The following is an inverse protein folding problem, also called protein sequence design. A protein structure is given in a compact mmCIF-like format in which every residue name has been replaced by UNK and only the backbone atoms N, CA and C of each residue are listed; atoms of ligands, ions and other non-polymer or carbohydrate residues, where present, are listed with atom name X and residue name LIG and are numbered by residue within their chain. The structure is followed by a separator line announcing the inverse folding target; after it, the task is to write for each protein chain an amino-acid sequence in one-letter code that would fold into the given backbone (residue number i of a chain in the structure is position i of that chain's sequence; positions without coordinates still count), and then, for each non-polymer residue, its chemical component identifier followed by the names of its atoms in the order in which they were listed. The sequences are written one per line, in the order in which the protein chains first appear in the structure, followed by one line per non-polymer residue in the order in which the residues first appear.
data_IF_915207651909
#
_entry.id   IF_915207651909
#
_cell.length_a   1.000
_cell.length_b   1.000
_cell.length_c   1.000
_cell.angle_alpha   90.00
_cell.angle_beta   90.00
_cell.angle_gamma   90.00
#
_symmetry.space_group_name_H-M   'P 1'
#
loop_
_entity.id
_entity.type
_entity.pdbx_description
1 polymer ?
#
# COMPACT_ATOMS: atom_id res chain seq x y z
N UNK A 1 -11.09 -24.75 6.17
CA UNK A 1 -12.53 -22.91 6.19
C UNK A 1 -11.51 -21.82 5.56
N UNK A 2 -10.20 -21.77 5.44
CA UNK A 2 -9.89 -20.43 5.07
C UNK A 2 -9.29 -20.68 3.63
N UNK A 3 -9.11 -21.80 2.75
CA UNK A 3 -9.57 -22.09 0.99
C UNK A 3 -10.76 -21.25 1.01
N UNK A 4 -11.63 -21.98 1.89
CA UNK A 4 -13.23 -21.50 1.03
C UNK A 4 -13.78 -19.80 1.19
N UNK A 5 -12.90 -19.36 2.29
CA UNK A 5 -13.10 -17.77 2.06
C UNK A 5 -12.63 -17.44 1.14
N UNK A 6 -11.06 -17.27 0.33
CA UNK A 6 -10.36 -16.70 -0.20
C UNK A 6 -11.21 -16.92 -1.54
N UNK A 7 -11.49 -17.65 -2.37
CA UNK A 7 -12.58 -18.36 -2.98
C UNK A 7 -13.82 -18.16 -3.22
N UNK A 8 -14.29 -17.71 -2.36
CA UNK A 8 -15.56 -16.07 -2.29
C UNK A 8 -15.34 -15.18 -2.68
N UNK A 9 -14.15 -14.70 -2.23
CA UNK A 9 -13.45 -13.27 -2.23
C UNK A 9 -13.09 -13.29 -3.53
N UNK A 10 -12.36 -14.00 -4.23
CA UNK A 10 -11.73 -13.81 -5.32
C UNK A 10 -13.45 -14.16 -6.44
N UNK A 11 -14.31 -14.93 -6.04
CA UNK A 11 -15.29 -14.93 -6.71
C UNK A 11 -16.12 -13.42 -6.94
N UNK A 12 -16.55 -12.93 -5.73
CA UNK A 12 -17.02 -11.70 -5.78
C UNK A 12 -15.90 -10.50 -6.53
N UNK A 13 -14.56 -10.61 -6.14
CA UNK A 13 -13.84 -9.53 -6.97
C UNK A 13 -14.06 -9.59 -8.52
N UNK A 14 -14.30 -10.88 -8.75
CA UNK A 14 -14.32 -11.33 -10.50
C UNK A 14 -15.68 -10.56 -10.61
N UNK A 15 -16.70 -10.74 -10.05
CA UNK A 15 -17.91 -10.43 -10.50
C UNK A 15 -17.80 -8.80 -10.18
N UNK A 16 -17.42 -8.18 -9.86
CA UNK A 16 -17.43 -6.94 -9.68
C UNK A 16 -16.60 -6.17 -10.47
N UNK A 17 -15.18 -6.52 -11.03
CA UNK A 17 -14.39 -6.57 -11.81
C UNK A 17 -15.50 -6.42 -13.28
N UNK A 18 -16.30 -7.75 -13.68
CA UNK A 18 -17.09 -8.08 -14.66
C UNK A 18 -17.86 -7.21 -14.83
N UNK A 19 -18.54 -6.92 -14.01
CA UNK A 19 -19.67 -5.61 -14.07
C UNK A 19 -19.15 -4.53 -14.55
N UNK A 20 -17.93 -3.88 -14.06
CA UNK A 20 -17.58 -2.50 -14.40
C UNK A 20 -16.77 -2.83 -16.09
N UNK A 21 -16.52 -3.90 -16.32
CA UNK A 21 -15.91 -3.89 -17.53
C UNK A 21 -17.21 -3.77 -18.88
N UNK A 22 -17.87 -4.42 -18.39
CA UNK A 22 -19.74 -4.56 -19.49
C UNK A 22 -20.00 -3.09 -19.35
N UNK A 23 -19.74 -1.68 -18.05
CA UNK A 23 -20.16 -1.18 -18.09
C UNK A 23 -19.25 0.20 -18.89
N UNK A 24 -18.41 -0.36 -18.65
CA UNK A 24 -17.17 0.58 -19.34
C UNK A 24 -17.13 0.49 -20.77
N UNK A 25 -17.30 -1.27 -21.70
CA UNK A 25 -17.13 -1.43 -22.97
C UNK A 25 -18.34 -0.64 -23.12
N UNK A 26 -19.50 -0.32 -22.91
CA UNK A 26 -21.33 0.23 -23.30
C UNK A 26 -20.64 1.61 -23.44
N UNK A 27 -19.78 2.18 -22.82
CA UNK A 27 -19.46 3.42 -22.72
C UNK A 27 -18.53 3.96 -23.60
N UNK A 28 -17.79 3.06 -23.72
CA UNK A 28 -16.74 3.16 -24.83
C UNK A 28 -17.35 3.13 -26.79
N UNK A 29 -18.72 2.43 -26.56
CA UNK A 29 -19.01 2.33 -27.87
C UNK A 29 -19.89 3.62 -28.51
N UNK A 30 -19.93 4.53 -27.50
CA UNK A 30 -20.69 5.85 -27.64
C UNK A 30 -19.58 7.09 -28.11
N UNK A 31 -18.57 6.05 -29.34
CA UNK A 31 -17.85 7.58 -29.71
C UNK A 31 -18.60 8.50 -30.81
N UNK A 32 -19.47 9.49 -30.72
CA UNK A 32 -19.68 10.67 -31.32
C UNK A 32 -18.95 11.70 -31.70
N UNK A 33 -17.25 11.09 -30.83
CA UNK A 33 -15.87 12.13 -30.79
C UNK A 33 -14.90 11.77 -31.67
N UNK A 34 -14.97 10.98 -32.24
CA UNK A 34 -13.33 10.06 -32.33
C UNK A 34 -13.14 11.21 -33.66
N UNK A 35 -11.93 11.68 -34.06
CA UNK A 35 -11.13 11.56 -35.01
C UNK A 35 -9.27 12.10 -34.82
N UNK A 36 -9.01 12.98 -33.32
CA UNK A 36 -8.05 12.93 -33.44
C UNK A 36 -7.72 11.93 -31.73
N UNK A 37 -7.97 11.32 -31.19
CA UNK A 37 -7.90 10.41 -29.60
C UNK A 37 -8.23 9.34 -29.88
N UNK A 38 -8.63 8.53 -30.33
CA UNK A 38 -8.64 7.18 -31.06
C UNK A 38 -6.86 6.78 -31.60
N UNK A 39 -6.66 7.41 -32.09
CA UNK A 39 -4.87 7.23 -32.47
C UNK A 39 -4.14 7.12 -30.80
N UNK A 40 -4.17 8.12 -29.70
CA UNK A 40 -3.48 8.22 -28.70
C UNK A 40 -4.50 6.37 -27.56
N UNK A 41 -5.49 6.47 -27.79
CA UNK A 41 -5.73 5.29 -26.93
C UNK A 41 -5.43 3.88 -27.98
N UNK A 42 -5.27 3.70 -29.01
CA UNK A 42 -4.53 2.83 -29.31
C UNK A 42 -3.13 2.13 -28.54
N UNK A 43 -2.46 3.23 -27.99
CA UNK A 43 -0.84 2.99 -27.55
C UNK A 43 -1.17 2.48 -26.43
N UNK A 44 -2.72 2.85 -25.67
CA UNK A 44 -2.31 2.39 -24.06
C UNK A 44 -2.84 0.91 -24.14
N UNK A 45 -1.31 0.86 -23.74
CA UNK A 45 -1.88 -0.98 -22.68
C UNK A 45 -2.37 -1.07 -21.68
N UNK A 46 -2.38 -2.12 -21.15
CA UNK A 46 -2.73 -2.48 -19.27
C UNK A 46 -1.19 -1.97 -18.99
N UNK A 47 -0.08 -3.16 -19.19
CA UNK A 47 1.06 -2.83 -19.02
C UNK A 47 1.90 -1.90 -18.89
N UNK A 48 1.43 -0.96 -19.50
CA UNK A 48 2.07 0.76 -19.25
C UNK A 48 1.52 1.59 -18.06
N UNK A 49 0.23 1.22 -18.45
CA UNK A 49 -0.76 1.43 -17.35
C UNK A 49 -0.38 1.34 -15.58
N UNK A 50 -0.21 -0.15 -15.68
CA UNK A 50 0.33 -0.82 -14.37
C UNK A 50 1.51 -0.33 -13.68
N UNK A 51 2.51 -0.25 -15.03
CA UNK A 51 3.88 0.48 -14.47
C UNK A 51 3.95 1.86 -14.15
N UNK A 52 2.99 2.42 -14.98
CA UNK A 52 3.40 4.13 -14.62
C UNK A 52 2.66 3.90 -13.38
N UNK A 53 1.53 3.58 -12.76
CA UNK A 53 1.02 3.44 -11.83
C UNK A 53 1.76 2.76 -10.29
N UNK A 54 2.58 1.92 -10.97
CA UNK A 54 3.67 1.19 -9.33
C UNK A 54 4.54 2.57 -9.02
N UNK A 55 4.80 3.59 -10.11
CA UNK A 55 6.10 4.90 -10.13
C UNK A 55 5.05 5.39 -9.44
N UNK A 56 3.97 5.71 -9.63
CA UNK A 56 2.85 6.95 -8.53
C UNK A 56 2.90 6.45 -7.29
N UNK A 57 3.17 5.22 -7.71
CA UNK A 57 2.73 4.38 -5.49
C UNK A 57 4.03 4.58 -4.90
N UNK A 58 5.45 4.56 -5.90
CA UNK A 58 6.77 4.80 -4.87
C UNK A 58 6.70 6.50 -5.14
N UNK A 59 6.52 7.75 -5.81
CA UNK A 59 6.76 8.69 -5.46
C UNK A 59 5.42 9.18 -4.09
N UNK A 60 4.26 8.75 -4.39
CA UNK A 60 3.83 8.94 -2.98
C UNK A 60 4.24 8.32 -1.54
N UNK A 61 4.94 6.85 -2.01
CA UNK A 61 5.68 6.47 -0.49
C UNK A 61 6.51 6.96 -0.05
N UNK A 62 7.35 7.49 -1.10
CA UNK A 62 8.60 8.77 -0.53
C UNK A 62 8.03 10.42 0.10
N UNK A 63 6.52 10.62 -0.29
CA UNK A 63 6.39 11.92 0.38
C UNK A 63 5.39 11.40 1.66
N UNK A 64 4.95 10.21 1.69
CA UNK A 64 4.17 9.63 2.76
C UNK A 64 5.07 9.60 4.18
N UNK A 65 6.90 8.78 3.36
CA UNK A 65 7.77 9.34 4.34
C UNK A 65 8.45 10.56 4.77
N UNK A 66 8.38 11.47 3.98
CA UNK A 66 8.52 12.38 4.34
C UNK A 66 7.59 13.13 5.49
N UNK A 67 6.07 12.94 5.36
CA UNK A 67 5.55 13.76 6.51
C UNK A 67 5.18 12.62 7.48
N UNK A 68 6.10 11.54 7.59
CA UNK A 68 6.26 10.71 8.77
C UNK A 68 5.26 9.84 8.71
N UNK A 69 4.17 9.13 7.75
CA UNK A 69 3.40 8.19 7.79
C UNK A 69 4.09 6.97 7.22
N UNK A 70 4.94 6.18 7.91
CA UNK A 70 5.48 5.15 7.81
C UNK A 70 4.78 4.00 7.33
N UNK A 71 3.21 3.41 7.74
CA UNK A 71 2.47 2.58 7.69
C UNK A 71 2.19 2.32 5.98
N UNK A 72 1.31 3.84 5.34
CA UNK A 72 1.46 3.91 4.24
C UNK A 72 2.20 3.74 3.58
N UNK A 73 3.45 4.67 3.51
CA UNK A 73 4.93 4.80 2.87
C UNK A 73 4.95 2.54 2.97
N UNK A 74 5.31 2.00 3.68
CA UNK A 74 5.25 0.45 3.76
C UNK A 74 4.40 -0.20 2.44
N UNK A 75 2.88 0.07 2.81
CA UNK A 75 2.01 -0.16 1.71
C UNK A 75 2.20 0.30 0.76
N UNK A 76 2.49 1.38 0.50
CA UNK A 76 2.39 1.82 -1.17
C UNK A 76 3.75 0.93 -1.57
N UNK A 77 5.37 0.83 -0.98
CA UNK A 77 5.85 0.13 -1.97
C UNK A 77 5.71 -1.58 -2.01
N UNK A 78 5.20 -1.96 -1.09
CA UNK A 78 4.64 -3.27 -1.42
C UNK A 78 3.54 -3.24 -2.74
N UNK A 79 2.43 -1.76 -2.19
CA UNK A 79 1.54 -2.47 -4.07
C UNK A 79 2.52 -2.35 -5.25
N UNK A 80 3.33 -1.39 -5.09
CA UNK A 80 4.02 -1.26 -6.62
C UNK A 80 5.27 -2.56 -6.60
N UNK A 81 5.54 -3.01 -5.68
CA UNK A 81 6.63 -4.59 -5.62
C UNK A 81 6.00 -5.40 -6.63
N UNK A 82 4.38 -5.47 -5.68
CA UNK A 82 3.78 -6.34 -6.40
C UNK A 82 3.13 -6.52 -8.03
N UNK A 83 2.81 -4.96 -8.20
CA UNK A 83 2.27 -4.84 -9.74
C UNK A 83 3.79 -5.32 -10.66
N UNK A 84 4.89 -4.99 -10.18
CA UNK A 84 5.81 -4.69 -11.17
C UNK A 84 6.33 -6.35 -11.00
N UNK A 85 6.16 -7.37 -9.83
CA UNK A 85 5.86 -9.01 -10.07
C UNK A 85 5.17 -9.34 -11.27
N UNK A 86 3.81 -8.80 -11.39
CA UNK A 86 3.34 -8.90 -12.13
C UNK A 86 3.07 -9.08 -13.73
N UNK A 87 3.74 -7.81 -13.61
CA UNK A 87 4.15 -7.32 -15.17
C UNK A 87 5.28 -7.79 -15.40
N UNK A 88 6.53 -8.73 -14.70
CA UNK A 88 7.52 -9.45 -15.11
C UNK A 88 6.92 -10.99 -15.42
N UNK A 89 6.09 -11.30 -14.78
CA UNK A 89 5.21 -12.22 -15.10
C UNK A 89 5.04 -12.68 -16.45
N UNK A 90 4.15 -11.53 -17.12
CA UNK A 90 3.72 -11.26 -18.15
C UNK A 90 4.71 -10.81 -19.24
N UNK A 91 5.45 -10.18 -19.02
CA UNK A 91 6.74 -9.82 -19.83
C UNK A 91 7.34 -10.73 -20.85
N UNK A 92 7.01 -10.28 -22.20
CA UNK A 92 7.40 -11.48 -23.08
C UNK A 92 8.98 -11.02 -23.64
N UNK A 93 9.75 -9.88 -23.46
CA UNK A 93 10.88 -9.68 -23.85
C UNK A 93 12.06 -9.61 -22.66
N UNK A 94 13.19 -10.59 -23.12
CA UNK A 94 13.84 -10.06 -22.17
C UNK A 94 14.68 -9.29 -21.47
N UNK A 95 14.50 -7.78 -22.44
CA UNK A 95 15.10 -6.30 -21.97
C UNK A 95 14.15 -6.28 -20.90
N UNK A 96 12.81 -6.56 -21.16
CA UNK A 96 11.77 -5.73 -20.18
C UNK A 96 11.39 -6.83 -18.80
N UNK A 97 11.71 -7.69 -19.03
CA UNK A 97 12.57 -8.72 -17.73
C UNK A 97 13.28 -7.97 -16.97
N UNK A 98 14.36 -7.72 -17.56
CA UNK A 98 15.58 -7.69 -16.70
C UNK A 98 15.39 -6.23 -16.01
N UNK A 99 14.88 -5.23 -17.01
CA UNK A 99 14.40 -3.99 -16.53
C UNK A 99 13.60 -3.97 -15.36
N UNK A 100 12.09 -4.65 -15.61
CA UNK A 100 11.24 -5.07 -14.49
C UNK A 100 12.10 -5.67 -13.28
N UNK A 101 13.28 -6.35 -13.15
CA UNK A 101 13.50 -6.92 -12.44
C UNK A 101 14.52 -6.31 -11.35
N UNK A 102 15.19 -5.23 -12.52
CA UNK A 102 15.95 -3.94 -11.25
C UNK A 102 15.11 -3.03 -10.35
N UNK A 103 14.00 -2.26 -11.22
CA UNK A 103 13.51 -1.63 -10.81
C UNK A 103 12.28 -2.17 -9.56
N UNK A 104 12.24 -3.28 -9.63
CA UNK A 104 11.57 -4.61 -8.34
C UNK A 104 12.83 -4.82 -7.10
N UNK A 105 14.49 -4.72 -7.14
CA UNK A 105 15.12 -4.99 -6.49
C UNK A 105 15.41 -3.86 -6.28
N UNK A 106 15.50 -2.43 -6.62
CA UNK A 106 15.71 -0.79 -5.79
C UNK A 106 14.82 -0.71 -4.66
N UNK A 107 13.13 -1.24 -5.44
CA UNK A 107 12.23 -0.95 -4.53
C UNK A 107 11.91 -1.89 -3.18
N UNK A 108 12.93 -3.42 -3.67
CA UNK A 108 12.51 -4.06 -1.94
C UNK A 108 14.01 -3.18 -1.17
N UNK A 109 15.55 -3.22 -1.62
CA UNK A 109 16.26 -2.79 -0.82
C UNK A 109 15.66 -1.31 -0.10
N UNK A 110 14.69 -0.23 -0.51
CA UNK A 110 14.65 0.83 0.11
C UNK A 110 13.32 0.25 1.09
N UNK A 111 12.30 -0.82 0.59
CA UNK A 111 11.24 -1.04 1.11
C UNK A 111 12.14 -1.70 2.94
N UNK A 112 13.27 -2.59 2.43
CA UNK A 112 13.73 -3.05 3.89
C UNK A 112 14.89 -2.60 4.41
N UNK A 113 15.45 -0.96 3.96
CA UNK A 113 16.00 -0.25 4.85
C UNK A 113 14.90 0.86 5.33
N UNK A 114 13.82 0.82 5.01
CA UNK A 114 12.41 1.57 5.73
C UNK A 114 12.13 0.93 7.01
N UNK A 115 11.66 -1.00 6.54
CA UNK A 115 11.12 -2.15 7.43
C UNK A 115 12.17 -1.62 8.65
N UNK A 116 13.81 -1.47 8.29
CA UNK A 116 14.88 -1.75 9.55
C UNK A 116 14.65 0.14 10.33
N UNK A 117 14.33 0.47 10.19
CA UNK A 117 14.50 2.18 10.19
C UNK A 117 13.40 1.97 11.12
N UNK A 118 12.39 1.78 10.72
CA UNK A 118 10.80 1.73 11.88
C UNK A 118 11.08 1.00 13.27
N UNK A 119 11.65 -0.67 12.60
CA UNK A 119 11.74 -1.04 13.99
C UNK A 119 12.60 -0.65 14.96
N UNK A 120 14.03 0.15 14.56
CA UNK A 120 14.80 0.44 15.20
C UNK A 120 13.93 1.96 15.62
N UNK A 121 12.72 2.45 15.54
CA UNK A 121 12.36 3.88 16.09
C UNK A 121 11.49 3.34 17.06
N UNK A 122 10.83 1.86 16.75
CA UNK A 122 9.95 1.68 17.89
C UNK A 122 10.70 0.79 19.42
N UNK A 123 11.99 0.24 19.00
CA UNK A 123 13.07 0.16 19.76
C UNK A 123 13.17 1.15 20.70
N UNK A 124 13.64 2.42 20.22
CA UNK A 124 14.24 3.36 21.07
C UNK A 124 12.67 4.31 21.69
N UNK A 125 11.93 4.12 21.19
CA UNK A 125 10.55 4.77 21.71
C UNK A 125 9.85 3.90 23.23
N UNK A 126 10.31 2.94 22.79
CA UNK A 126 10.13 1.96 24.17
C UNK A 126 10.96 2.05 25.47
N UNK A 127 11.90 2.70 25.20
CA UNK A 127 12.91 2.93 25.92
C UNK A 127 12.40 4.34 26.97
N UNK A 128 11.90 5.10 26.25
CA UNK A 128 11.45 6.41 26.74
C UNK A 128 10.46 6.54 28.10
N UNK A 129 9.86 5.03 28.08
CA UNK A 129 8.52 5.25 29.01
C UNK A 129 9.05 4.81 30.37
N UNK A 130 10.44 4.67 30.76
CA UNK A 130 10.66 3.73 31.79
C UNK A 130 11.62 4.85 32.91
N UNK A 131 11.19 6.03 32.73
CA UNK A 131 12.06 6.77 33.31
C UNK A 131 10.84 7.72 33.81
N UNK A 132 9.95 7.57 34.18
CA UNK A 132 9.29 8.88 35.34
C UNK A 132 9.65 8.30 36.43
N UNK A 133 10.11 9.50 37.07
CA UNK A 133 10.07 9.23 39.00
C UNK A 133 9.11 8.92 39.46
N UNK A 134 9.33 7.59 40.11
CA UNK A 134 8.63 7.51 40.94
C UNK A 134 8.90 8.00 42.52
N UNK A 135 8.05 9.39 42.42
CA UNK A 135 8.34 10.23 43.60
C UNK A 135 7.34 8.94 45.23
N UNK A 136 8.30 8.66 45.61
CA UNK A 136 8.00 7.94 46.88
C UNK A 136 7.83 8.91 48.08
N UNK A 137 6.31 9.10 48.20
CA UNK A 137 5.65 9.36 49.13
C UNK A 137 5.94 8.31 50.88
N UNK A 138 6.59 8.46 51.25
CA UNK A 138 6.29 8.12 52.74
C UNK A 138 5.63 8.41 53.74
N UNK A 139 4.38 8.20 53.09
CA UNK A 139 3.49 8.34 54.53
C UNK A 139 1.83 7.70 54.73
N UNK A 140 1.73 6.49 54.70
CA UNK A 140 0.60 5.34 54.77
C UNK A 140 -0.46 6.65 55.81
N UNK A 141 -1.78 6.99 55.12
CA UNK A 141 -3.07 6.73 55.41
C UNK A 141 -3.58 6.28 54.28
N UNK A 142 -4.58 5.74 54.92
CA UNK A 142 -5.40 4.86 53.68
C UNK A 142 -6.94 5.88 53.75
N UNK A 143 -7.36 6.49 52.85
CA UNK A 143 -8.39 7.11 52.85
C UNK A 143 -9.73 6.23 51.88
N UNK A 144 -10.44 6.09 52.57
CA UNK A 144 -11.79 5.02 51.81
C UNK A 144 -12.73 6.16 51.18
N UNK A 145 -11.85 6.56 49.61
CA UNK A 145 -12.87 7.11 48.44
C UNK A 145 -14.12 6.53 48.41
N UNK A 146 -15.61 6.58 48.81
CA UNK A 146 -16.56 5.99 48.52
C UNK A 146 -16.81 6.89 46.98
N UNK A 147 -18.13 6.08 46.58
CA UNK A 147 -17.58 6.61 45.09
C UNK A 147 -19.41 7.79 44.67
N UNK A 148 -18.92 8.38 43.64
CA UNK A 148 -19.83 9.03 42.94
C UNK A 148 -19.60 9.58 41.85
N UNK A 149 -20.41 8.27 40.94
CA UNK A 149 -21.74 8.74 40.40
C UNK A 149 -22.27 9.80 39.80
N UNK A 150 -21.58 9.85 38.60
CA UNK A 150 -22.63 10.67 36.74
C UNK A 150 -23.29 12.13 37.34
N UNK A 151 -22.29 12.82 36.27
CA UNK A 151 -22.84 14.01 35.65
C UNK A 151 -22.39 13.68 34.08
#
# INVERSE_FOLDING_TARGET
MLACSCVTDCNALYHRCYIRLRHLARQSKREDLAEPVGRLLTNITANRLIFQYALDQCYAAEMDEYIGELGLCLQRYKAAITMLHGLRQHAKSPADKTLLADCMRCMRERYASLCASVMNAAAHAGVAESSRPVTNNPNGRIQPQRPAFIS
#
